data_IF_927311209419
#
_entry.id   IF_927311209419
#
_cell.length_a   1.000
_cell.length_b   1.000
_cell.length_c   1.000
_cell.angle_alpha   90.00
_cell.angle_beta   90.00
_cell.angle_gamma   90.00
#
_symmetry.space_group_name_H-M   'P 1'
#
loop_
_entity.id
_entity.type
_entity.pdbx_description
1 polymer ?
#
# COMPACT_ATOMS: atom_id res chain seq x y z
N UNK A 1 -15.75 9.67 -14.03
CA UNK A 1 -15.14 8.38 -13.86
C UNK A 1 -13.82 8.17 -13.95
N UNK A 2 -13.53 7.87 -12.67
CA UNK A 2 -12.19 7.83 -11.58
C UNK A 2 -11.42 6.67 -11.78
N UNK A 3 -9.79 6.65 -12.99
CA UNK A 3 -9.79 5.17 -12.84
C UNK A 3 -8.78 5.07 -12.17
N UNK A 4 -9.03 4.39 -10.75
CA UNK A 4 -7.69 3.86 -9.92
C UNK A 4 -7.39 2.74 -10.28
N UNK A 5 -6.81 2.23 -11.32
CA UNK A 5 -6.12 0.97 -11.90
C UNK A 5 -6.12 -0.11 -10.46
N UNK A 6 -5.13 0.12 -10.20
CA UNK A 6 -4.42 -0.71 -9.06
C UNK A 6 -5.36 -1.40 -7.83
N UNK A 7 -6.69 -0.63 -7.72
CA UNK A 7 -7.75 -1.38 -6.81
C UNK A 7 -8.46 -2.10 -8.05
N UNK A 8 -8.70 -1.81 -8.63
CA UNK A 8 -9.88 -2.44 -10.23
C UNK A 8 -9.04 -3.39 -10.70
N UNK A 9 -7.76 -3.49 -11.02
CA UNK A 9 -6.65 -4.43 -11.61
C UNK A 9 -6.92 -5.67 -10.14
N UNK A 10 -7.10 -5.55 -9.18
CA UNK A 10 -6.69 -6.15 -7.95
C UNK A 10 -8.99 -7.04 -7.57
N UNK A 11 -9.38 -6.19 -8.34
CA UNK A 11 -11.05 -6.93 -8.33
C UNK A 11 -11.06 -7.33 -9.93
N UNK A 12 -10.38 -6.86 -10.42
CA UNK A 12 -10.60 -7.56 -11.94
C UNK A 12 -10.15 -9.18 -11.51
N UNK A 13 -8.72 -9.34 -11.05
CA UNK A 13 -8.25 -10.35 -10.80
C UNK A 13 -9.18 -11.90 -9.91
N UNK A 14 -9.58 -11.23 -9.10
CA UNK A 14 -10.93 -11.82 -8.03
C UNK A 14 -11.55 -12.42 -8.77
N UNK A 15 -12.08 -11.66 -9.86
CA UNK A 15 -13.12 -12.01 -10.90
C UNK A 15 -12.89 -12.80 -11.48
N UNK A 16 -11.88 -13.34 -12.23
CA UNK A 16 -11.38 -14.22 -12.46
C UNK A 16 -10.71 -15.33 -12.11
N UNK A 17 -9.77 -15.59 -10.94
CA UNK A 17 -8.61 -16.20 -10.52
C UNK A 17 -9.49 -16.66 -8.85
N UNK A 18 -10.74 -16.28 -8.89
CA UNK A 18 -11.16 -16.28 -7.36
C UNK A 18 -10.73 -15.52 -6.01
N UNK A 19 -11.01 -15.73 -4.67
CA UNK A 19 -10.96 -14.40 -3.83
C UNK A 19 -9.11 -15.28 -3.39
N UNK A 20 -8.51 -13.86 -3.15
CA UNK A 20 -6.95 -13.98 -2.35
C UNK A 20 -6.89 -13.74 -1.21
N UNK A 21 -6.29 -14.68 -0.25
CA UNK A 21 -6.10 -14.37 1.34
C UNK A 21 -5.76 -13.15 1.59
N UNK A 22 -4.77 -12.53 0.60
CA UNK A 22 -4.41 -11.05 0.89
C UNK A 22 -3.88 -10.53 -0.26
N UNK A 23 -3.66 -9.17 -0.45
CA UNK A 23 -2.56 -8.19 -1.31
C UNK A 23 -1.85 -7.69 -0.78
N UNK A 24 -0.29 -7.80 -1.26
CA UNK A 24 0.43 -6.83 -1.14
C UNK A 24 1.10 -5.49 -1.43
N UNK A 25 0.98 -4.32 -0.97
CA UNK A 25 1.22 -3.12 -1.76
C UNK A 25 2.80 -2.67 -0.83
N UNK A 26 3.45 -2.81 -2.39
CA UNK A 26 5.05 -2.30 -1.88
C UNK A 26 5.59 -1.73 -3.00
N UNK A 27 5.40 -0.15 -2.93
CA UNK A 27 5.28 0.91 -3.57
C UNK A 27 7.39 1.61 -3.61
N UNK A 28 7.74 0.56 -2.67
CA UNK A 28 9.26 0.94 -2.80
C UNK A 28 10.01 1.13 -3.94
N UNK A 29 10.85 1.74 -4.77
CA UNK A 29 11.76 1.89 -5.44
C UNK A 29 13.16 2.44 -5.43
N UNK A 30 13.88 2.50 -5.16
CA UNK A 30 14.91 3.13 -5.17
C UNK A 30 15.15 3.92 -6.27
N UNK A 31 15.83 2.88 -7.66
CA UNK A 31 15.89 3.84 -8.32
C UNK A 31 15.03 4.89 -9.30
N UNK A 32 13.50 4.76 -8.89
CA UNK A 32 12.82 5.57 -9.34
C UNK A 32 12.94 6.78 -7.92
N UNK A 33 13.48 6.71 -6.93
CA UNK A 33 13.19 7.81 -5.39
C UNK A 33 12.15 7.94 -4.68
N UNK A 34 11.42 6.59 -4.96
CA UNK A 34 10.59 6.13 -3.77
C UNK A 34 10.60 5.53 -2.76
N UNK A 35 10.46 5.71 -1.68
CA UNK A 35 10.66 5.13 -0.47
C UNK A 35 9.45 5.18 0.28
N UNK A 36 9.40 4.18 1.15
CA UNK A 36 8.05 4.18 2.31
C UNK A 36 8.77 4.02 3.93
N UNK A 37 8.53 4.71 4.62
CA UNK A 37 8.82 5.13 5.88
C UNK A 37 7.88 5.49 6.67
N UNK A 38 7.70 4.65 7.99
CA UNK A 38 6.76 4.17 8.56
C UNK A 38 5.70 4.69 8.36
N UNK A 39 4.63 3.81 7.39
CA UNK A 39 3.93 3.38 6.07
C UNK A 39 3.79 5.09 4.96
N UNK A 40 4.58 5.80 5.77
CA UNK A 40 4.30 7.07 4.48
C UNK A 40 5.00 6.42 3.20
N UNK A 41 3.95 7.05 1.88
CA UNK A 41 5.15 7.22 0.68
C UNK A 41 6.22 8.20 0.36
N UNK A 42 6.81 8.25 -0.46
CA UNK A 42 8.11 9.80 -0.08
C UNK A 42 7.84 9.65 -1.66
N UNK A 43 8.67 10.44 -2.61
CA UNK A 43 9.50 10.82 -3.56
C UNK A 43 10.76 11.47 -3.70
N UNK A 44 11.42 11.24 -3.96
CA UNK A 44 12.91 11.97 -3.62
C UNK A 44 13.10 12.96 -4.90
N UNK A 45 12.68 14.10 -4.51
CA UNK A 45 12.82 15.20 -5.11
C UNK A 45 13.83 16.22 -5.05
N UNK A 46 15.24 15.96 -5.89
CA UNK A 46 16.21 16.84 -5.55
C UNK A 46 17.18 16.65 -4.50
N UNK A 47 16.78 15.84 -3.68
CA UNK A 47 17.76 15.27 -2.52
C UNK A 47 16.70 15.65 -1.14
N UNK A 48 15.44 15.73 -1.44
CA UNK A 48 14.65 16.06 -0.59
C UNK A 48 13.71 14.89 -0.65
N UNK A 49 12.72 14.43 0.34
CA UNK A 49 12.35 13.56 0.46
C UNK A 49 10.82 14.35 0.66
N UNK A 50 9.71 14.25 -0.44
CA UNK A 50 8.37 14.73 -0.02
C UNK A 50 7.27 13.88 -0.42
N UNK A 51 6.15 13.96 0.84
CA UNK A 51 5.07 13.36 1.34
C UNK A 51 4.67 12.80 -0.61
N UNK A 52 3.97 11.49 -0.77
CA UNK A 52 3.54 11.61 -2.17
C UNK A 52 2.47 11.86 -2.44
N UNK A 53 2.24 12.36 -1.38
CA UNK A 53 0.67 13.58 -1.53
C UNK A 53 0.83 15.13 -1.66
N UNK A 54 1.89 15.21 -1.88
CA UNK A 54 2.10 16.66 -1.44
C UNK A 54 2.54 17.04 -2.77
N UNK A 55 3.23 15.81 -3.59
CA UNK A 55 3.85 15.98 -5.31
C UNK A 55 2.78 16.32 -6.39
N UNK A 56 3.15 16.56 -7.33
CA UNK A 56 2.24 16.94 -8.22
C UNK A 56 1.70 15.71 -8.70
N UNK A 57 2.15 14.33 -8.41
CA UNK A 57 1.65 13.28 -9.01
C UNK A 57 0.21 12.82 -8.25
N UNK A 58 0.38 13.54 -7.00
CA UNK A 58 -0.81 13.30 -6.13
C UNK A 58 -1.91 14.08 -7.30
N UNK A 59 -1.86 15.36 -7.72
CA UNK A 59 -2.52 16.28 -8.12
C UNK A 59 -3.10 15.90 -9.71
N UNK A 60 -2.90 14.62 -9.75
CA UNK A 60 -3.30 14.05 -11.04
C UNK A 60 -5.05 13.85 -11.62
N UNK A 61 -5.00 14.44 -12.15
CA UNK A 61 -6.44 14.69 -12.70
C UNK A 61 -7.22 13.01 -12.98
N UNK A 62 -6.91 12.19 -13.70
CA UNK A 62 -7.13 10.90 -13.23
C UNK A 62 -7.27 9.89 -12.38
N UNK A 63 -5.86 9.58 -11.93
CA UNK A 63 -5.04 8.98 -10.91
C UNK A 63 -4.80 9.95 -9.28
N UNK A 64 -5.13 11.02 -9.56
CA UNK A 64 -4.81 11.53 -8.11
C UNK A 64 -5.20 11.03 -6.84
N UNK A 65 -4.47 11.28 -5.95
CA UNK A 65 -5.14 11.21 -4.47
C UNK A 65 -4.19 12.30 -3.42
N UNK A 66 -4.93 11.87 -2.50
CA UNK A 66 -4.48 12.81 -1.63
C UNK A 66 -3.30 12.32 0.02
N UNK A 67 -3.73 11.43 0.30
CA UNK A 67 -3.04 10.60 1.54
C UNK A 67 -1.13 10.00 1.09
N UNK A 68 -0.42 10.62 1.73
CA UNK A 68 0.75 9.95 1.68
C UNK A 68 1.02 8.71 2.59
N UNK A 69 0.40 8.40 3.78
CA UNK A 69 0.06 7.44 4.52
C UNK A 69 -0.68 6.01 3.63
N UNK A 70 0.13 4.94 3.15
CA UNK A 70 -0.65 3.86 2.56
C UNK A 70 -1.57 3.31 2.75
N UNK A 71 -1.78 2.90 4.55
CA UNK A 71 -2.83 2.59 4.60
C UNK A 71 -4.56 3.30 4.31
N UNK A 72 -4.21 4.66 4.62
CA UNK A 72 -5.19 6.45 4.06
C UNK A 72 -5.41 6.03 2.87
N UNK A 73 -4.64 5.85 2.15
CA UNK A 73 -4.36 5.71 0.59
C UNK A 73 -5.37 4.59 -0.19
N UNK A 74 -5.15 3.67 0.85
CA UNK A 74 -5.50 2.14 0.28
C UNK A 74 -7.48 2.46 1.10
N UNK A 75 -7.98 2.93 1.83
CA UNK A 75 -9.20 3.70 2.49
C UNK A 75 -9.65 4.87 1.53
N UNK A 76 -9.10 5.76 0.71
CA UNK A 76 -9.16 6.85 0.35
C UNK A 76 -9.73 5.99 -1.14
N UNK A 77 -8.56 5.03 -1.97
CA UNK A 77 -9.28 4.54 -3.12
C UNK A 77 -9.75 3.63 -3.44
N UNK A 78 -10.21 2.81 -2.05
CA UNK A 78 -11.21 1.80 -2.38
C UNK A 78 -13.16 2.72 -1.60
N UNK A 79 -12.59 4.38 -1.37
CA UNK A 79 -13.62 4.91 -1.33
C UNK A 79 -14.22 4.64 0.40
N UNK A 80 -13.82 3.79 1.00
CA UNK A 80 -14.15 3.28 2.68
C UNK A 80 -14.05 2.28 2.44
N UNK A 81 -14.17 1.03 1.67
CA UNK A 81 -14.32 -0.26 1.49
C UNK A 81 -13.12 -1.11 2.68
N UNK A 82 -12.53 -0.31 2.47
CA UNK A 82 -11.35 -0.99 3.08
C UNK A 82 -10.70 0.22 4.08
N UNK A 83 -10.84 -0.11 5.38
CA UNK A 83 -10.71 0.73 6.50
C UNK A 83 -9.48 0.60 6.20
N UNK A 84 -8.66 1.72 6.91
CA UNK A 84 -7.06 2.29 7.11
C UNK A 84 -7.08 1.63 8.10
N UNK A 85 -7.74 1.14 9.09
CA UNK A 85 -6.94 0.90 10.42
C UNK A 85 -7.54 -0.65 10.43
N UNK A 86 -8.29 -1.54 9.43
CA UNK A 86 -7.80 -3.05 8.73
C UNK A 86 -6.98 -2.89 8.03
N UNK A 87 -6.34 -2.37 7.42
CA UNK A 87 -5.39 -2.43 6.39
C UNK A 87 -3.35 -2.99 7.31
N UNK A 88 -2.85 -4.01 7.28
CA UNK A 88 -1.30 -3.99 7.75
C UNK A 88 -0.47 -3.64 7.77
N UNK A 89 0.49 -3.37 8.20
CA UNK A 89 1.48 -2.42 7.95
C UNK A 89 2.74 -3.95 8.89
N UNK A 90 3.58 -4.03 7.49
CA UNK A 90 4.79 -4.82 7.87
C UNK A 90 6.12 -3.89 7.98
N UNK A 91 6.57 -3.86 9.43
CA UNK A 91 7.42 -2.84 9.35
C UNK A 91 8.98 -2.79 9.22
N UNK A 92 9.49 -2.12 8.88
CA UNK A 92 11.27 -2.50 8.52
C UNK A 92 11.81 -3.01 9.38
N UNK A 93 11.46 -2.87 10.77
CA UNK A 93 12.39 -3.68 12.30
C UNK A 93 12.10 -5.47 12.10
N UNK A 94 9.99 -5.39 11.65
CA UNK A 94 10.30 -6.99 11.33
C UNK A 94 11.16 -7.67 10.04
N UNK A 95 10.86 -6.90 9.15
CA UNK A 95 11.69 -7.03 7.95
C UNK A 95 13.28 -7.86 8.22
N UNK A 96 14.06 -6.24 8.86
CA UNK A 96 15.09 -6.16 9.20
C UNK A 96 16.19 -7.31 9.95
N UNK A 97 14.90 -7.83 11.09
CA UNK A 97 15.46 -8.17 12.57
C UNK A 97 14.65 -9.73 12.36
N UNK A 98 13.62 -10.29 11.90
CA UNK A 98 13.03 -10.86 11.89
C UNK A 98 13.03 -12.17 10.51
N UNK A 99 13.39 -10.78 9.50
CA UNK A 99 13.68 -11.86 7.77
C UNK A 99 12.15 -12.15 7.89
N UNK A 100 12.78 -13.18 6.65
CA UNK A 100 11.42 -14.08 5.91
C UNK A 100 10.30 -14.73 6.93
N UNK A 101 11.14 -15.39 7.63
CA UNK A 101 10.08 -16.77 8.90
C UNK A 101 9.47 -15.68 9.69
N UNK A 102 9.63 -14.69 10.06
CA UNK A 102 8.83 -13.76 11.08
C UNK A 102 7.72 -12.69 10.15
N UNK A 103 8.06 -12.44 9.05
CA UNK A 103 7.30 -12.16 8.18
C UNK A 103 5.99 -12.72 7.66
N UNK A 104 6.45 -14.34 7.50
CA UNK A 104 5.70 -15.61 7.16
C UNK A 104 4.96 -15.70 7.97
N UNK A 105 5.50 -16.08 9.82
CA UNK A 105 4.68 -15.91 10.68
C UNK A 105 3.15 -14.90 10.68
N UNK A 106 4.03 -13.31 11.18
CA UNK A 106 3.10 -12.18 10.97
C UNK A 106 1.98 -12.90 9.93
N UNK A 107 2.18 -12.56 8.49
CA UNK A 107 1.12 -12.82 8.04
C UNK A 107 -0.08 -14.37 7.94
N UNK A 108 0.58 -15.09 8.05
CA UNK A 108 -0.47 -16.35 9.11
C UNK A 108 -0.96 -16.12 9.98
N UNK A 109 -0.30 -15.23 10.94
CA UNK A 109 -1.18 -14.82 11.90
C UNK A 109 -2.41 -13.88 12.32
N UNK A 110 -3.13 -12.96 10.98
CA UNK A 110 -3.69 -12.36 10.35
C UNK A 110 -4.54 -13.37 10.59
N UNK A 111 -6.03 -13.01 11.51
CA UNK A 111 -7.40 -13.40 11.04
C UNK A 111 -7.99 -12.78 10.05
N UNK A 112 -8.68 -13.77 8.75
CA UNK A 112 -9.45 -13.47 8.18
C UNK A 112 -10.57 -13.01 8.14
N UNK A 113 -10.37 -11.28 8.41
CA UNK A 113 -11.58 -10.57 8.66
C UNK A 113 -11.74 -9.41 7.35
N UNK A 114 -12.69 -9.78 6.57
CA UNK A 114 -13.16 -9.56 5.33
C UNK A 114 -12.25 -9.73 4.06
N UNK A 115 -12.99 -9.44 3.01
CA UNK A 115 -12.49 -10.05 1.87
C UNK A 115 -11.11 -9.40 0.70
N UNK A 116 -10.35 -8.39 1.31
CA UNK A 116 -9.22 -7.97 0.83
C UNK A 116 -7.95 -7.24 1.78
N UNK A 117 -6.92 -7.97 1.98
CA UNK A 117 -6.05 -7.50 2.87
C UNK A 117 -5.26 -6.70 1.83
N UNK A 118 -5.12 -5.51 2.01
CA UNK A 118 -3.71 -4.99 1.69
C UNK A 118 -2.86 -4.76 2.96
N UNK A 119 -1.51 -5.25 2.47
CA UNK A 119 -0.17 -5.14 3.53
C UNK A 119 0.78 -3.96 3.35
N UNK A 120 0.95 -3.38 3.52
CA UNK A 120 1.54 -1.90 3.39
C UNK A 120 3.36 -2.83 3.75
N UNK A 121 4.03 -2.55 2.77
CA UNK A 121 5.48 -2.55 2.82
C UNK A 121 6.06 -1.36 3.40
N UNK A 122 6.62 -1.13 4.48
CA UNK A 122 7.73 -0.47 4.92
C UNK A 122 9.57 -0.71 4.55
N UNK A 123 10.29 0.41 4.30
CA UNK A 123 11.86 0.33 3.50
C UNK A 123 12.87 0.52 4.76
#
# INVERSE_FOLDING_TARGET
>A
MTLDYCVQEADAVVSVLGEMDAWIICPFFLQGGRYTIEDIHYVNDSDTLVPAGDTEFAKDAAFGYKSSNLRDWVEEKTNGRILASSVVSISIQLLRKGGPDAVCQHLCSLQKVYKIRDIVNAT
#
